data_IF_818122953091
#
_entry.id   IF_818122953091
#
_cell.length_a   1.000
_cell.length_b   1.000
_cell.length_c   1.000
_cell.angle_alpha   90.00
_cell.angle_beta   90.00
_cell.angle_gamma   90.00
#
_symmetry.space_group_name_H-M   'P 1'
#
loop_
_entity.id
_entity.type
_entity.pdbx_description
1 polymer ?
#
# COMPACT_ATOMS: atom_id res chain seq x y z
N UNK A 1 16.10 3.05 -14.05
CA UNK A 1 16.01 3.54 -12.69
C UNK A 1 15.23 1.99 -11.87
N UNK A 2 15.72 1.99 -10.82
CA UNK A 2 16.00 0.77 -9.86
C UNK A 2 14.23 0.97 -9.22
N UNK A 3 14.05 -0.10 -9.17
CA UNK A 3 13.12 -0.11 -8.74
C UNK A 3 12.71 -0.12 -7.11
N UNK A 4 13.53 0.05 -6.23
CA UNK A 4 13.88 0.61 -4.81
C UNK A 4 13.42 2.16 -5.10
N UNK A 5 13.51 3.03 -5.87
CA UNK A 5 13.78 4.56 -5.47
C UNK A 5 12.32 4.76 -6.07
N UNK A 6 11.54 3.89 -6.67
CA UNK A 6 10.04 3.93 -6.73
C UNK A 6 9.38 3.86 -5.64
N UNK A 7 9.64 3.38 -4.81
CA UNK A 7 8.94 2.70 -3.21
C UNK A 7 9.17 4.33 -2.56
N UNK A 8 9.64 4.65 -3.11
CA UNK A 8 10.48 6.16 -1.77
C UNK A 8 9.21 7.22 -1.75
N UNK A 9 8.74 7.53 -2.54
CA UNK A 9 7.68 8.54 -3.13
C UNK A 9 6.10 7.73 -2.68
N UNK A 10 6.19 6.70 -2.28
CA UNK A 10 4.72 6.00 -2.98
C UNK A 10 3.80 7.10 -1.63
N UNK A 11 2.89 7.17 -1.85
CA UNK A 11 1.71 7.86 -1.09
C UNK A 11 2.09 9.61 -1.00
N UNK A 12 3.36 9.70 -0.93
CA UNK A 12 3.52 11.10 -0.76
C UNK A 12 2.47 12.74 -0.72
N UNK A 13 1.76 11.73 -1.68
CA UNK A 13 0.45 12.69 -2.47
C UNK A 13 -0.72 12.57 -1.27
N UNK A 14 -0.54 11.43 0.00
CA UNK A 14 -1.41 11.50 0.73
C UNK A 14 -0.68 12.13 2.17
N UNK A 15 0.70 11.61 2.11
CA UNK A 15 1.73 12.16 3.33
C UNK A 15 1.54 13.88 3.60
N UNK A 16 1.74 14.02 2.49
CA UNK A 16 1.87 15.61 2.14
C UNK A 16 0.48 16.36 2.14
N UNK A 17 -1.08 16.01 2.18
CA UNK A 17 -2.13 16.15 2.11
C UNK A 17 -2.57 16.57 3.19
N UNK A 18 -3.95 17.50 3.55
CA UNK A 18 -4.38 18.14 4.91
C UNK A 18 -5.10 16.93 5.61
N UNK A 19 -5.48 15.99 5.10
CA UNK A 19 -6.50 14.88 5.56
C UNK A 19 -5.92 14.41 6.77
N UNK A 20 -5.78 14.43 7.99
CA UNK A 20 -5.33 13.57 9.23
C UNK A 20 -5.15 11.91 9.28
N UNK A 21 -6.84 11.82 8.25
CA UNK A 21 -6.76 10.07 8.25
C UNK A 21 -6.38 9.41 7.46
N UNK A 22 -6.57 10.55 6.02
CA UNK A 22 -5.54 9.92 5.06
C UNK A 22 -4.09 9.58 5.12
N UNK A 23 -3.44 10.64 5.50
CA UNK A 23 -2.02 10.85 6.12
C UNK A 23 -1.55 9.45 6.49
N UNK A 24 -2.45 9.06 8.27
CA UNK A 24 -1.99 8.28 9.09
C UNK A 24 -2.20 6.72 8.36
N UNK A 25 -3.42 6.51 7.63
CA UNK A 25 -3.16 5.59 6.46
C UNK A 25 -2.04 5.47 5.39
N UNK A 26 -1.76 6.21 5.13
CA UNK A 26 -0.74 6.57 4.33
C UNK A 26 0.98 6.28 4.66
N UNK A 27 0.77 7.08 5.95
CA UNK A 27 2.17 6.00 6.85
C UNK A 27 2.20 4.57 7.33
N UNK A 28 1.14 4.20 7.43
CA UNK A 28 1.08 2.92 7.75
C UNK A 28 1.65 2.02 6.63
N UNK A 29 0.54 2.30 5.35
CA UNK A 29 1.28 1.38 4.55
C UNK A 29 2.40 1.80 4.05
N UNK A 30 3.07 3.14 4.04
CA UNK A 30 4.97 3.47 3.77
C UNK A 30 5.66 2.30 4.66
N UNK A 31 5.32 2.34 5.67
CA UNK A 31 5.86 1.85 6.80
C UNK A 31 5.93 0.45 6.67
N UNK A 32 5.02 -0.49 6.18
CA UNK A 32 4.88 -2.16 5.70
C UNK A 32 5.44 -2.32 4.16
N UNK A 33 5.39 -0.94 3.55
CA UNK A 33 5.88 -2.01 2.24
C UNK A 33 7.71 -1.35 2.50
N UNK A 34 7.92 -0.38 3.17
CA UNK A 34 9.45 -0.61 3.65
C UNK A 34 9.91 -1.79 4.29
N UNK A 35 8.89 -2.27 5.04
CA UNK A 35 9.58 -3.75 5.70
C UNK A 35 9.65 -4.59 4.85
N UNK A 36 8.59 -4.52 3.59
CA UNK A 36 8.47 -6.06 2.88
C UNK A 36 9.89 -5.66 1.87
N UNK A 37 10.28 -4.53 2.05
CA UNK A 37 11.58 -4.15 0.90
C UNK A 37 12.71 -4.81 1.46
N UNK A 38 13.07 -4.48 2.85
CA UNK A 38 13.77 -5.17 3.97
C UNK A 38 14.31 -6.34 3.62
N UNK A 39 12.97 -7.37 3.66
CA UNK A 39 13.33 -8.61 2.91
C UNK A 39 13.22 -8.71 1.49
N UNK A 40 13.38 -7.62 0.62
CA UNK A 40 13.96 -7.62 -1.12
C UNK A 40 12.34 -8.01 -1.68
N UNK A 41 11.21 -7.97 -1.01
CA UNK A 41 9.87 -8.44 -2.09
C UNK A 41 9.62 -7.00 -2.23
N UNK A 42 9.27 -6.82 -3.59
CA UNK A 42 8.62 -6.51 -4.37
C UNK A 42 7.06 -5.86 -4.09
N UNK A 43 6.33 -4.93 -4.23
CA UNK A 43 5.20 -4.77 -4.10
C UNK A 43 4.58 -4.61 -5.44
N UNK A 44 3.57 -5.58 -5.59
CA UNK A 44 2.89 -5.87 -6.65
C UNK A 44 2.06 -4.04 -7.07
N UNK A 45 1.61 -3.94 -8.19
CA UNK A 45 0.56 -2.82 -8.40
C UNK A 45 -0.79 -3.11 -8.00
N UNK A 46 -1.00 -4.84 -8.11
CA UNK A 46 -2.20 -4.67 -7.69
C UNK A 46 -2.28 -4.45 -5.81
N UNK A 47 -1.62 -4.52 -5.06
CA UNK A 47 -1.66 -4.50 -3.57
C UNK A 47 -1.23 -2.56 -3.37
N UNK A 48 -0.41 -2.08 -4.29
CA UNK A 48 -0.58 -0.42 -4.27
C UNK A 48 -2.08 0.29 -4.57
N UNK A 49 -2.74 -0.49 -5.37
CA UNK A 49 -4.20 0.04 -5.63
C UNK A 49 -4.88 -0.46 -4.17
N UNK A 50 -4.71 -1.26 -3.79
CA UNK A 50 -5.58 -1.30 -2.90
C UNK A 50 -4.99 -0.57 -1.58
N UNK A 51 -3.83 -0.23 -1.53
CA UNK A 51 -3.63 0.83 -0.65
C UNK A 51 -4.35 1.94 -0.78
N UNK A 52 -3.83 2.40 -1.92
CA UNK A 52 -4.65 3.55 -2.45
C UNK A 52 -6.28 3.59 -1.57
N UNK A 53 -7.12 2.57 -2.58
CA UNK A 53 -8.28 2.40 -2.45
C UNK A 53 -8.61 2.56 -0.42
N UNK A 54 -7.60 2.24 0.27
CA UNK A 54 -8.18 2.24 1.66
C UNK A 54 -7.16 3.34 2.62
N UNK A 55 -6.83 4.41 1.91
CA UNK A 55 -6.27 5.43 2.30
C UNK A 55 -7.48 6.26 1.63
N UNK A 56 -8.10 6.35 1.02
CA UNK A 56 -9.23 6.95 0.68
C UNK A 56 -10.35 6.88 1.25
N UNK A 57 -10.28 6.01 1.94
CA UNK A 57 -11.67 5.00 2.54
C UNK A 57 -12.66 4.91 2.10
N UNK A 58 -12.37 4.33 0.73
CA UNK A 58 -13.08 3.21 -0.07
C UNK A 58 -12.88 1.99 0.49
N UNK A 59 -12.45 1.35 0.98
CA UNK A 59 -12.28 0.06 1.66
C UNK A 59 -11.59 0.18 2.88
N UNK A 60 -12.48 -0.49 3.75
CA UNK A 60 -11.67 -0.80 5.09
C UNK A 60 -10.24 -2.16 5.06
N UNK A 61 -9.75 -1.73 6.37
CA UNK A 61 -7.91 -2.77 5.97
C UNK A 61 -8.80 -4.53 6.09
N UNK A 62 -9.81 -4.99 7.07
CA UNK A 62 -10.22 -6.15 6.11
C UNK A 62 -10.75 -6.28 4.86
N UNK A 63 -11.76 -5.83 4.59
CA UNK A 63 -11.42 -5.77 2.89
C UNK A 63 -10.68 -6.22 1.99
N UNK A 64 -9.50 -4.95 2.22
CA UNK A 64 -8.02 -5.14 1.75
C UNK A 64 -8.24 -6.54 2.08
N UNK A 65 -7.62 -6.86 3.00
CA UNK A 65 -7.15 -8.50 3.34
C UNK A 65 -8.20 -9.45 2.44
N UNK A 66 -9.13 -9.39 2.42
CA UNK A 66 -9.62 -10.52 1.97
C UNK A 66 -9.59 -10.51 0.58
N UNK A 67 -9.13 -9.11 -0.31
CA UNK A 67 -9.31 -9.03 -1.67
C UNK A 67 -7.59 -9.53 -1.76
N UNK A 68 -6.47 -9.35 -0.96
CA UNK A 68 -5.45 -10.20 -1.45
C UNK A 68 -5.50 -11.51 -1.26
N UNK A 69 -6.40 -12.21 0.08
CA UNK A 69 -6.50 -13.74 0.04
C UNK A 69 -7.28 -14.17 -1.11
N UNK A 70 -8.07 -13.64 -1.59
CA UNK A 70 -9.05 -14.03 -3.05
C UNK A 70 -7.26 -14.11 -4.10
N UNK A 71 -7.46 -12.87 -4.33
CA UNK A 71 -6.34 -12.76 -5.65
C UNK A 71 -5.02 -14.12 -5.56
N UNK A 72 -4.21 -14.26 -4.02
CA UNK A 72 -3.29 -15.09 -3.86
C UNK A 72 -4.29 -16.58 -3.67
N UNK A 73 -5.00 -16.72 -3.33
CA UNK A 73 -5.61 -17.93 -3.92
C UNK A 73 -6.12 -18.63 -4.78
N UNK A 74 -6.57 -17.48 -5.90
CA UNK A 74 -6.53 -18.26 -7.43
C UNK A 74 -5.42 -18.12 -8.11
N UNK A 75 -4.24 -17.82 -7.76
CA UNK A 75 -3.23 -17.66 -8.37
C UNK A 75 -2.19 -19.39 -7.66
N UNK A 76 -2.95 -19.77 -6.82
CA UNK A 76 -2.58 -21.13 -6.81
C UNK A 76 -3.51 -22.06 -7.41
#
# INVERSE_FOLDING_TARGET
MMETEKNKYLFDEYIHGDDPEKRARAENWRVAIGLQAVDRLTVSDYLIQLARRNIEGELSIDEVRELIDVHYKKKK
#
